data_IF_649145065303
#
_entry.id   IF_649145065303
#
_cell.length_a   1.000
_cell.length_b   1.000
_cell.length_c   1.000
_cell.angle_alpha   90.00
_cell.angle_beta   90.00
_cell.angle_gamma   90.00
#
_symmetry.space_group_name_H-M   'P 1'
#
loop_
_entity.id
_entity.type
_entity.pdbx_description
1 polymer ?
#
# COMPACT_ATOMS: atom_id res chain seq x y z
N UNK A 1 9.42 -20.09 -7.21
CA UNK A 1 11.19 -19.19 -7.93
C UNK A 1 12.44 -20.55 -7.53
N UNK A 2 13.28 -20.36 -7.39
CA UNK A 2 14.72 -20.93 -7.01
C UNK A 2 15.32 -20.08 -6.32
N UNK A 3 15.19 -20.04 -4.67
CA UNK A 3 16.31 -19.13 -4.05
C UNK A 3 17.65 -19.84 -3.53
N UNK A 4 18.41 -18.68 -3.98
CA UNK A 4 19.87 -19.17 -3.13
C UNK A 4 20.65 -18.80 -2.19
N UNK A 5 20.66 -19.46 -0.50
CA UNK A 5 21.02 -19.04 0.45
C UNK A 5 21.72 -19.80 1.01
N UNK A 6 22.09 -19.35 2.11
CA UNK A 6 22.88 -20.46 3.45
C UNK A 6 21.84 -21.24 4.14
N UNK A 7 22.01 -22.66 4.09
CA UNK A 7 21.70 -23.16 4.50
C UNK A 7 21.98 -23.32 6.11
N UNK A 8 21.07 -23.13 7.48
CA UNK A 8 21.29 -22.85 8.18
C UNK A 8 22.24 -24.31 9.84
N UNK A 9 21.88 -25.76 9.01
CA UNK A 9 22.49 -26.56 9.88
C UNK A 9 23.84 -26.81 9.03
N UNK A 10 24.06 -26.69 8.11
CA UNK A 10 25.28 -27.38 7.35
C UNK A 10 26.09 -26.09 6.76
N UNK A 11 26.02 -24.58 7.21
CA UNK A 11 26.81 -23.36 7.20
C UNK A 11 26.71 -23.36 5.30
N UNK A 12 26.77 -24.21 4.47
CA UNK A 12 26.78 -24.50 2.97
C UNK A 12 25.89 -23.71 2.47
N UNK A 13 26.35 -23.35 1.00
CA UNK A 13 25.08 -22.41 0.09
C UNK A 13 24.22 -23.75 -0.09
N UNK A 14 22.83 -23.54 -0.25
CA UNK A 14 21.90 -24.44 -0.60
C UNK A 14 21.21 -23.60 -1.64
N UNK A 15 20.28 -24.21 -2.91
CA UNK A 15 19.23 -23.43 -3.08
C UNK A 15 18.08 -24.31 -3.06
N UNK A 16 17.03 -23.75 -2.56
CA UNK A 16 15.27 -24.30 -2.32
C UNK A 16 14.36 -23.38 -3.39
N UNK A 17 13.27 -24.52 -3.93
CA UNK A 17 12.26 -23.58 -4.21
C UNK A 17 11.43 -23.12 -3.92
N UNK A 18 10.96 -22.04 -3.60
CA UNK A 18 9.98 -20.94 -2.91
C UNK A 18 8.62 -21.15 -4.25
N UNK A 19 7.27 -21.15 -2.98
CA UNK A 19 6.10 -21.38 -4.37
C UNK A 19 5.61 -19.73 -3.45
N UNK A 20 4.52 -19.42 -4.39
CA UNK A 20 3.97 -18.04 -4.36
C UNK A 20 2.86 -18.12 -3.43
N UNK A 21 2.52 -19.24 -3.13
CA UNK A 21 1.82 -19.51 -1.62
C UNK A 21 2.68 -19.38 -0.15
N UNK A 22 4.28 -19.90 -0.02
CA UNK A 22 5.15 -20.04 0.71
C UNK A 22 4.80 -18.48 1.02
N UNK A 23 5.03 -17.54 0.03
CA UNK A 23 5.42 -16.35 -0.49
C UNK A 23 3.99 -15.62 0.50
N UNK A 24 2.99 -15.79 0.41
CA UNK A 24 1.76 -15.31 0.68
C UNK A 24 1.65 -15.30 1.71
N UNK A 25 1.61 -16.54 2.44
CA UNK A 25 1.87 -16.79 3.88
C UNK A 25 2.93 -16.00 5.08
N UNK A 26 4.05 -16.16 4.16
CA UNK A 26 5.11 -15.03 5.00
C UNK A 26 4.51 -14.10 5.01
N UNK A 27 3.92 -13.34 4.12
CA UNK A 27 3.45 -11.81 3.98
C UNK A 27 2.59 -11.52 4.87
N UNK A 28 2.16 -12.88 5.46
CA UNK A 28 -0.21 -12.61 6.07
C UNK A 28 0.07 -11.25 7.05
N UNK A 29 0.97 -11.76 7.97
CA UNK A 29 0.96 -10.57 9.44
C UNK A 29 1.13 -9.43 8.81
N UNK A 30 2.03 -8.83 7.94
CA UNK A 30 2.19 -7.77 7.62
C UNK A 30 1.29 -6.97 6.72
N UNK A 31 0.66 -7.61 6.04
CA UNK A 31 -0.46 -7.30 5.50
C UNK A 31 -1.96 -6.95 6.30
N UNK A 32 -2.09 -8.17 7.01
CA UNK A 32 -2.92 -8.23 7.89
C UNK A 32 -3.03 -6.44 8.94
N UNK A 33 -1.67 -6.08 9.46
CA UNK A 33 -1.53 -4.91 9.77
C UNK A 33 -2.07 -3.54 8.94
N UNK A 34 -1.47 -3.80 7.84
CA UNK A 34 -1.52 -2.63 6.64
C UNK A 34 -3.40 -2.42 6.59
N UNK A 35 -4.13 -3.71 6.43
CA UNK A 35 -5.61 -3.75 5.63
C UNK A 35 -6.16 -2.81 7.33
N UNK A 36 -5.69 -3.59 8.33
CA UNK A 36 -6.41 -3.09 9.94
C UNK A 36 -6.33 -1.41 9.85
N UNK A 37 -5.39 -1.47 9.90
CA UNK A 37 -5.12 0.14 9.45
C UNK A 37 -6.00 0.83 8.83
N UNK A 38 -6.17 0.40 7.59
CA UNK A 38 -6.98 1.32 6.58
C UNK A 38 -8.51 1.09 7.30
N UNK A 39 -8.96 -0.33 7.76
CA UNK A 39 -10.57 -0.50 8.49
C UNK A 39 -10.69 0.77 9.62
N UNK A 40 -9.67 0.82 10.45
CA UNK A 40 -9.58 2.18 11.33
C UNK A 40 -9.70 3.12 11.17
N UNK A 41 -8.83 3.88 10.10
CA UNK A 41 -9.19 5.33 9.24
C UNK A 41 -11.44 5.13 8.81
N UNK A 42 -11.20 4.29 8.26
CA UNK A 42 -12.49 3.97 7.83
C UNK A 42 -13.62 3.85 8.59
N UNK A 43 -13.84 3.33 9.92
CA UNK A 43 -14.26 3.33 10.99
C UNK A 43 -14.28 5.02 12.21
N UNK A 44 -13.29 5.34 11.82
CA UNK A 44 -13.04 6.89 12.43
C UNK A 44 -13.73 7.67 11.25
N UNK A 45 -13.89 7.65 9.91
CA UNK A 45 -14.33 8.27 8.99
C UNK A 45 -16.04 9.10 9.31
N UNK A 46 -16.02 10.53 9.59
CA UNK A 46 -17.36 10.82 9.54
C UNK A 46 -18.34 10.30 8.40
N UNK A 47 -19.35 10.49 8.55
CA UNK A 47 -20.71 9.34 7.47
C UNK A 47 -20.51 10.45 6.58
N UNK A 48 -20.63 11.79 6.76
CA UNK A 48 -20.67 13.05 5.95
C UNK A 48 -19.30 12.13 4.28
N UNK A 49 -18.26 11.73 4.60
CA UNK A 49 -17.17 11.80 3.61
C UNK A 49 -17.22 10.22 3.62
N UNK A 50 -18.02 9.50 3.95
CA UNK A 50 -17.68 8.06 4.29
C UNK A 50 -18.32 7.19 2.96
N UNK A 51 -19.27 7.83 2.51
CA UNK A 51 -20.60 7.62 0.99
C UNK A 51 -19.19 8.02 0.21
N UNK A 52 -18.52 9.30 0.06
CA UNK A 52 -17.62 9.54 -1.22
C UNK A 52 -16.95 8.52 -1.29
N UNK A 53 -15.97 8.35 -0.13
CA UNK A 53 -14.97 7.21 0.07
C UNK A 53 -15.28 5.64 -0.68
N UNK A 54 -16.74 5.13 -0.49
CA UNK A 54 -17.50 4.00 -1.07
C UNK A 54 -17.15 4.00 -2.63
N UNK A 55 -18.47 5.26 -3.22
CA UNK A 55 -18.50 5.86 -4.52
C UNK A 55 -16.96 5.73 -4.95
N UNK A 56 -15.62 6.50 -4.45
CA UNK A 56 -14.59 6.98 -5.51
C UNK A 56 -13.91 6.24 -4.96
N UNK A 57 -13.42 5.11 -4.06
CA UNK A 57 -12.04 4.15 -4.03
C UNK A 57 -11.48 4.92 -3.23
N UNK A 58 -10.37 3.78 -3.21
CA UNK A 58 -8.99 4.00 -2.15
C UNK A 58 -8.10 3.77 -3.33
N UNK A 59 -7.35 4.93 -3.28
CA UNK A 59 -5.81 5.04 -4.44
C UNK A 59 -4.88 4.75 -3.66
N UNK A 60 -4.62 4.24 -4.37
CA UNK A 60 -2.99 2.86 -3.60
C UNK A 60 -1.82 4.04 -4.56
N UNK A 61 -1.03 4.16 -3.48
CA UNK A 61 0.41 4.47 -4.01
C UNK A 61 1.41 4.13 -3.50
N UNK A 62 2.89 4.63 -4.09
CA UNK A 62 4.36 4.21 -3.08
C UNK A 62 4.71 2.71 -3.35
N UNK A 63 5.86 2.01 -2.89
CA UNK A 63 6.31 1.13 -3.64
C UNK A 63 5.44 -0.45 -3.31
N UNK A 64 4.98 -0.25 -2.38
CA UNK A 64 4.32 -1.35 -1.55
C UNK A 64 2.84 -1.73 -2.52
N UNK A 65 2.29 -0.44 -3.32
CA UNK A 65 1.21 -0.71 -4.37
C UNK A 65 1.47 -1.58 -5.24
N UNK A 66 3.14 -2.37 -5.63
CA UNK A 66 3.20 -2.59 -6.92
C UNK A 66 3.06 -4.30 -6.52
N UNK A 67 3.02 -4.65 -5.29
CA UNK A 67 2.26 -6.02 -4.86
C UNK A 67 1.66 -6.80 -5.37
N UNK A 68 1.45 -7.56 -6.21
CA UNK A 68 0.61 -8.36 -7.11
C UNK A 68 -0.46 -8.26 -5.68
N UNK A 69 -1.94 -7.81 -6.82
CA UNK A 69 -3.41 -8.14 -6.33
C UNK A 69 -3.13 -7.49 -4.82
N UNK A 70 -2.38 -6.45 -4.66
CA UNK A 70 -2.80 -6.17 -2.91
C UNK A 70 -4.12 -4.91 -2.84
N UNK A 71 -4.22 -4.16 -4.59
CA UNK A 71 -5.65 -3.64 -4.41
C UNK A 71 -6.79 -4.42 -4.31
N UNK A 72 -6.75 -5.53 -5.20
CA UNK A 72 -8.06 -6.83 -4.34
C UNK A 72 -7.82 -7.32 -3.70
N UNK A 73 -6.81 -7.73 -2.56
CA UNK A 73 -6.71 -8.23 -1.29
C UNK A 73 -7.39 -6.94 -0.63
N UNK A 74 -7.04 -5.35 -0.41
CA UNK A 74 -7.54 -4.90 0.10
C UNK A 74 -9.34 -3.97 -0.27
N UNK A 75 -9.59 -4.75 -1.79
CA UNK A 75 -11.40 -4.07 -1.88
C UNK A 75 -11.88 -5.01 -1.02
N UNK A 76 -11.32 -6.34 -1.19
CA UNK A 76 -11.65 -7.69 -0.50
C UNK A 76 -12.30 -7.60 1.06
N UNK A 77 -11.13 -7.03 2.16
CA UNK A 77 -10.82 -6.87 3.05
C UNK A 77 -12.02 -5.29 3.96
N UNK A 78 -11.85 -4.59 2.85
CA UNK A 78 -12.43 -3.55 3.24
C UNK A 78 -13.86 -3.06 3.19
N UNK A 79 -13.84 -3.92 1.89
CA UNK A 79 -15.36 -3.66 0.85
C UNK A 79 -15.29 -2.33 -0.25
N UNK A 80 -14.72 -1.93 0.14
CA UNK A 80 -14.67 -0.35 -1.16
C UNK A 80 -13.23 -0.64 -1.61
N UNK A 81 -14.05 -0.36 -2.93
CA UNK A 81 -13.18 -0.49 -3.83
C UNK A 81 -11.58 0.20 -4.20
N UNK A 82 -10.63 -0.17 -4.22
CA UNK A 82 -9.37 -0.28 -4.35
C UNK A 82 -8.51 -0.06 -5.77
N UNK A 83 -7.75 0.48 -5.99
CA UNK A 83 -7.06 0.94 -7.31
C UNK A 83 -5.67 1.26 -7.46
N UNK A 84 -4.26 1.07 -7.92
CA UNK A 84 -3.68 1.71 -7.95
C UNK A 84 -2.95 2.54 -8.69
N UNK A 85 -2.38 3.96 -8.48
CA UNK A 85 -2.20 4.71 -9.05
C UNK A 85 -0.91 4.54 -10.49
N UNK A 86 -1.09 5.42 -11.85
CA UNK A 86 -0.63 4.87 -12.81
C UNK A 86 0.72 5.17 -12.57
N UNK A 87 1.56 6.14 -11.82
CA UNK A 87 2.83 6.35 -11.52
C UNK A 87 2.91 5.50 -9.66
N UNK A 88 2.91 4.86 -9.19
CA UNK A 88 2.70 4.85 -7.76
C UNK A 88 3.94 5.80 -6.92
N UNK A 89 4.97 4.94 -7.60
CA UNK A 89 6.54 5.19 -6.88
C UNK A 89 6.73 6.81 -7.20
N UNK A 90 6.00 7.78 -8.14
CA UNK A 90 6.33 9.11 -8.09
C UNK A 90 5.12 10.16 -7.72
N UNK A 91 4.54 9.52 -7.32
CA UNK A 91 3.61 9.89 -6.46
C UNK A 91 3.46 11.61 -5.82
N UNK A 92 4.36 11.30 -5.02
CA UNK A 92 4.97 12.16 -3.66
C UNK A 92 5.57 12.61 -4.14
N UNK A 93 7.01 12.56 -5.06
CA UNK A 93 7.39 13.63 -5.61
C UNK A 93 6.95 14.62 -7.05
N UNK A 94 5.85 13.80 -7.51
CA UNK A 94 4.85 14.74 -8.28
C UNK A 94 3.87 15.80 -7.52
N UNK A 95 3.27 15.00 -6.76
CA UNK A 95 2.57 16.07 -5.61
C UNK A 95 3.82 17.13 -4.84
N UNK A 96 4.67 16.81 -4.48
CA UNK A 96 5.14 17.62 -4.24
C UNK A 96 6.00 19.34 -5.27
N UNK A 97 6.18 18.71 -6.27
CA UNK A 97 6.47 19.82 -7.28
C UNK A 97 5.24 20.41 -7.87
N UNK A 98 4.13 19.47 -8.26
CA UNK A 98 2.96 20.52 -7.97
C UNK A 98 2.49 21.32 -7.05
N UNK A 99 2.53 20.79 -5.74
CA UNK A 99 1.92 22.08 -4.97
C UNK A 99 3.47 23.00 -4.81
N UNK A 100 4.94 22.97 -4.89
CA UNK A 100 5.36 24.28 -5.24
C UNK A 100 5.40 25.04 -6.37
N UNK A 101 4.92 24.53 -7.36
CA UNK A 101 4.20 25.22 -8.67
C UNK A 101 3.41 26.12 -8.52
N UNK A 102 2.31 25.97 -7.19
CA UNK A 102 0.78 26.19 -6.94
C UNK A 102 0.90 26.53 -5.72
N UNK A 103 2.19 27.16 -5.26
CA UNK A 103 2.29 27.90 -3.78
C UNK A 103 1.59 28.35 -2.84
N UNK A 104 0.73 29.77 -3.60
CA UNK A 104 -0.67 30.45 -3.10
C UNK A 104 -1.54 29.68 -2.64
N UNK A 105 -1.72 28.50 -3.85
CA UNK A 105 -2.89 27.76 -3.00
C UNK A 105 -2.82 27.05 -2.05
N UNK A 106 -1.47 26.67 -1.65
CA UNK A 106 -1.15 25.64 -0.37
C UNK A 106 -0.90 26.28 0.35
N UNK A 107 -0.59 27.48 0.55
CA UNK A 107 0.06 28.07 1.61
C UNK A 107 -0.37 28.10 2.87
N UNK A 108 -1.41 28.16 3.07
CA UNK A 108 -2.32 27.85 4.38
C UNK A 108 -1.50 26.15 5.03
N UNK A 109 -1.81 25.19 4.00
CA UNK A 109 -1.56 24.01 4.40
C UNK A 109 -0.05 23.63 4.76
N UNK A 110 0.59 24.29 4.13
CA UNK A 110 2.23 23.84 4.05
C UNK A 110 3.05 24.79 5.51
N UNK A 111 2.15 25.72 5.70
CA UNK A 111 3.12 26.52 6.93
C UNK A 111 2.33 26.76 7.90
N UNK A 112 1.31 25.82 8.52
CA UNK A 112 0.77 25.25 9.67
C UNK A 112 1.99 24.88 10.77
N UNK A 113 2.17 25.34 11.48
CA UNK A 113 3.06 25.09 12.71
C UNK A 113 2.05 24.42 14.06
#
# INVERSE_FOLDING_TARGET
MEVRGRDSISGLPRMITVTDTEISEALQTALAQISNAVKGVLEDTPPELAGDIIDRGIVLSGGTSLLKNLDKYLTNVTGVPCHVAEDPLLCVVRGCGLAMENIDLYKRSVTRK
#
